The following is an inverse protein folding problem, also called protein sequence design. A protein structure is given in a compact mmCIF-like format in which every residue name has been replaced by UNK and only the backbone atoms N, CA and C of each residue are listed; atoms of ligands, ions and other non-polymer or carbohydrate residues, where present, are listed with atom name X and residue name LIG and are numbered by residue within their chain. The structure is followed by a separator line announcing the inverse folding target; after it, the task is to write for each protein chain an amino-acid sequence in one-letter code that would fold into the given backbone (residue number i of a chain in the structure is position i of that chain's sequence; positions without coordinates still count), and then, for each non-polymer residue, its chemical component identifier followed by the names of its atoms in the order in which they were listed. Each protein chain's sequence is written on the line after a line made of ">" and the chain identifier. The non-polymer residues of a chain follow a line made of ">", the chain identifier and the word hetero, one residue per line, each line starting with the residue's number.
data_IF_273476844777
#
_entry.id   IF_273476844777
#
_cell.length_a   1.000
_cell.length_b   1.000
_cell.length_c   1.000
_cell.angle_alpha   90.00
_cell.angle_beta   90.00
_cell.angle_gamma   90.00
#
_symmetry.space_group_name_H-M   'P 1'
#
loop_
_entity.id
_entity.type
_entity.pdbx_description
1 polymer ?
#
# COMPACT_ATOMS: atom_id res chain seq x y z
N UNK A 1 -14.77 -17.09 5.98
CA UNK A 1 -15.53 -15.42 5.79
C UNK A 1 -14.37 -14.38 5.78
N UNK A 2 -14.57 -13.61 4.85
CA UNK A 2 -13.40 -12.23 4.43
C UNK A 2 -14.18 -11.52 5.79
N UNK A 3 -12.77 -10.99 6.44
CA UNK A 3 -13.17 -10.32 7.78
C UNK A 3 -11.79 -8.88 7.44
N UNK A 4 -13.00 -7.42 7.24
CA UNK A 4 -12.63 -6.21 7.11
C UNK A 4 -13.25 -5.08 7.54
N UNK A 5 -12.95 -4.10 7.59
CA UNK A 5 -13.85 -3.02 8.45
C UNK A 5 -15.44 -2.51 7.22
N UNK A 6 -16.07 -2.99 7.57
CA UNK A 6 -17.65 -2.44 6.28
C UNK A 6 -17.86 -1.15 6.92
N UNK A 7 -17.93 -0.31 7.39
CA UNK A 7 -18.33 0.41 7.90
C UNK A 7 -17.17 1.95 7.81
N UNK A 8 -16.19 1.53 7.54
CA UNK A 8 -15.13 2.11 7.21
C UNK A 8 -15.11 2.80 5.33
N UNK A 9 -14.99 1.39 4.89
CA UNK A 9 -14.91 0.86 3.26
C UNK A 9 -16.07 -0.14 2.95
N UNK A 10 -16.37 0.24 1.64
CA UNK A 10 -16.71 -0.93 1.04
C UNK A 10 -15.91 -1.16 -0.77
N UNK A 11 -16.12 -2.36 -0.89
CA UNK A 11 -15.35 -3.00 -1.84
C UNK A 11 -15.66 -2.75 -3.40
N UNK A 12 -16.66 -1.84 -3.56
CA UNK A 12 -17.23 -1.01 -5.00
C UNK A 12 -16.51 -0.10 -4.72
N UNK A 13 -15.80 0.61 -3.55
CA UNK A 13 -14.35 1.56 -3.63
C UNK A 13 -13.29 1.29 -3.70
N UNK A 14 -12.72 0.53 -5.08
CA UNK A 14 -11.86 -0.10 -5.06
C UNK A 14 -9.78 1.31 -4.50
N UNK A 15 -10.15 2.47 -4.59
CA UNK A 15 -9.18 3.20 -4.48
C UNK A 15 -9.17 3.96 -3.41
N UNK A 16 -10.73 3.74 -2.68
CA UNK A 16 -10.20 3.56 -1.03
C UNK A 16 -9.53 2.51 -0.34
N UNK A 17 -8.31 1.47 -0.81
CA UNK A 17 -7.27 0.48 -0.34
C UNK A 17 -6.54 0.50 -1.49
N UNK A 18 -6.59 0.91 -2.70
CA UNK A 18 -5.62 0.42 -3.86
C UNK A 18 -6.11 1.33 -4.47
N UNK A 19 -5.47 2.89 -3.96
CA UNK A 19 -5.48 4.10 -4.53
C UNK A 19 -4.77 4.29 -6.29
N UNK A 20 -4.97 3.00 -6.56
CA UNK A 20 -3.92 3.35 -7.81
C UNK A 20 -4.06 4.37 -9.38
N UNK A 21 -5.62 4.60 -9.09
CA UNK A 21 -6.00 5.63 -10.23
C UNK A 21 -5.89 6.89 -9.88
N UNK A 22 -5.70 7.33 -8.27
CA UNK A 22 -5.80 8.53 -7.82
C UNK A 22 -4.44 9.07 -8.09
N UNK A 23 -3.19 7.84 -7.45
CA UNK A 23 -1.70 7.64 -7.60
C UNK A 23 -1.51 8.49 -9.08
N UNK A 24 -2.04 7.92 -10.07
CA UNK A 24 -2.08 8.29 -11.18
C UNK A 24 -2.54 9.42 -11.73
N UNK A 25 -4.08 10.20 -11.10
CA UNK A 25 -3.87 11.33 -11.53
C UNK A 25 -3.24 12.03 -10.81
N UNK A 26 -2.78 12.10 -9.71
CA UNK A 26 -1.09 12.94 -9.27
C UNK A 26 -0.34 12.84 -9.89
N UNK A 27 0.25 11.79 -10.42
CA UNK A 27 1.46 12.00 -10.97
C UNK A 27 1.00 12.99 -12.64
N UNK A 28 -0.25 12.69 -13.70
CA UNK A 28 -0.61 13.32 -14.31
C UNK A 28 -0.70 15.20 -14.25
N UNK A 29 -1.07 15.60 -12.75
CA UNK A 29 -0.91 16.51 -12.40
C UNK A 29 0.40 16.95 -11.79
N UNK A 30 1.44 16.91 -11.54
CA UNK A 30 2.56 16.78 -11.39
C UNK A 30 3.09 17.17 -9.74
N UNK A 31 1.59 17.07 -9.25
CA UNK A 31 1.56 16.51 -7.84
C UNK A 31 2.82 15.88 -7.01
N UNK A 32 3.07 14.15 -7.90
CA UNK A 32 3.95 13.48 -7.28
C UNK A 32 4.61 13.40 -8.32
N UNK A 33 5.77 12.71 -8.72
CA UNK A 33 6.82 12.66 -9.33
C UNK A 33 6.42 11.57 -10.58
N UNK A 34 6.31 9.96 -9.82
CA UNK A 34 4.95 9.14 -10.49
C UNK A 34 4.90 8.09 -9.33
N UNK A 35 4.25 7.12 -9.58
CA UNK A 35 3.79 5.97 -8.98
C UNK A 35 4.70 4.93 -8.71
N UNK A 36 4.80 3.86 -7.90
CA UNK A 36 5.83 2.93 -7.47
C UNK A 36 5.85 2.05 -9.28
N UNK A 37 6.81 1.64 -9.74
CA UNK A 37 6.70 0.54 -10.26
C UNK A 37 5.99 -0.98 -9.79
N UNK A 38 5.90 -1.53 -7.98
CA UNK A 38 5.49 -1.99 -7.52
C UNK A 38 4.38 -1.63 -6.88
N UNK A 39 3.38 -2.49 -6.76
CA UNK A 39 2.44 -3.15 -5.56
C UNK A 39 3.23 -3.58 -4.52
N UNK A 40 3.49 -3.14 -3.28
CA UNK A 40 3.45 -3.71 -1.93
C UNK A 40 2.59 -4.40 -0.96
N UNK A 41 2.64 -5.75 -1.43
CA UNK A 41 1.35 -6.25 0.01
C UNK A 41 1.90 -6.94 0.91
N UNK A 42 1.58 -7.56 1.98
CA UNK A 42 1.67 -7.88 3.10
C UNK A 42 0.95 -8.95 3.52
N UNK A 43 0.52 -9.67 3.87
CA UNK A 43 -0.22 -11.10 4.28
C UNK A 43 -0.72 -10.24 6.03
N UNK A 44 -1.81 -10.17 5.98
CA UNK A 44 -2.60 -10.27 7.31
C UNK A 44 -2.64 -10.63 8.08
N UNK A 45 -1.49 -10.98 8.55
CA UNK A 45 -0.59 -11.71 9.86
C UNK A 45 -1.11 -11.03 11.44
N UNK A 46 -1.85 -11.66 12.48
CA UNK A 46 -1.69 -11.30 13.43
C UNK A 46 -0.35 -11.39 14.49
N UNK A 47 0.55 -10.93 13.78
CA UNK A 47 1.52 -10.83 14.33
C UNK A 47 2.88 -10.12 14.20
N UNK A 48 2.73 -9.41 15.10
CA UNK A 48 4.00 -7.82 15.17
C UNK A 48 5.25 -8.34 15.25
N UNK A 49 5.78 -9.65 15.47
CA UNK A 49 7.02 -10.23 15.20
C UNK A 49 7.32 -10.41 13.63
N UNK A 50 6.28 -11.06 13.48
CA UNK A 50 6.17 -11.06 11.87
C UNK A 50 6.54 -10.18 11.37
N UNK A 51 5.66 -9.27 11.34
CA UNK A 51 5.79 -7.83 10.68
C UNK A 51 6.93 -7.44 10.48
N UNK A 52 7.44 -6.90 12.19
CA UNK A 52 8.34 -6.43 12.32
C UNK A 52 9.82 -6.83 11.67
N UNK A 53 10.51 -8.51 11.82
CA UNK A 53 11.07 -8.89 11.58
C UNK A 53 11.32 -9.40 10.07
N UNK A 54 10.12 -9.58 9.38
CA UNK A 54 10.59 -9.87 8.47
C UNK A 54 9.99 -9.36 7.13
N UNK A 55 8.57 -9.24 7.54
CA UNK A 55 7.58 -8.00 5.82
C UNK A 55 8.06 -6.89 6.18
N UNK A 56 8.16 -6.35 7.22
CA UNK A 56 8.66 -4.92 6.75
C UNK A 56 9.88 -4.35 6.65
N UNK A 57 10.98 -5.66 7.01
CA UNK A 57 12.25 -5.11 6.37
C UNK A 57 12.63 -5.58 4.91
N UNK A 58 11.69 -7.14 4.22
CA UNK A 58 11.47 -7.13 2.80
C UNK A 58 10.86 -5.89 2.30
N UNK A 59 9.84 -5.62 2.57
CA UNK A 59 9.36 -4.35 1.97
C UNK A 59 10.65 -3.20 1.60
N UNK A 60 11.19 -2.70 2.94
CA UNK A 60 11.89 -1.25 3.08
C UNK A 60 13.34 -1.67 2.11
N UNK A 61 13.56 -3.22 1.59
CA UNK A 61 14.66 -3.17 0.60
C UNK A 61 13.80 -3.12 -0.88
N UNK A 62 12.92 -3.78 -0.77
CA UNK A 62 12.14 -3.33 -2.71
C UNK A 62 11.97 -2.50 -2.83
N UNK A 63 11.61 -1.07 -1.14
CA UNK A 63 11.56 0.56 -1.89
C UNK A 63 12.63 0.86 -2.37
N UNK A 64 13.49 0.55 -1.76
CA UNK A 64 15.02 0.76 -1.70
C UNK A 64 15.39 1.07 -3.19
N UNK A 65 15.14 -0.43 -3.64
CA UNK A 65 15.42 -0.54 -5.33
C UNK A 65 14.86 0.22 -5.96
N UNK A 66 13.58 0.47 -5.90
CA UNK A 66 12.22 0.86 -6.52
C UNK A 66 12.50 2.39 -6.69
N UNK A 67 13.61 3.17 -6.04
CA UNK A 67 13.63 4.39 -6.05
C UNK A 67 12.17 4.98 -4.68
N UNK A 68 12.07 4.12 -4.13
CA UNK A 68 10.32 5.00 -3.79
C UNK A 68 10.83 6.01 -2.60
N UNK A 69 10.09 7.16 -2.42
CA UNK A 69 10.43 8.46 -1.80
C UNK A 69 9.12 8.16 -0.30
N UNK A 70 8.14 7.64 -0.41
CA UNK A 70 7.39 7.58 0.32
C UNK A 70 6.25 6.49 0.29
N UNK A 71 5.55 5.99 1.20
CA UNK A 71 4.59 4.67 1.17
C UNK A 71 3.30 5.33 2.09
N UNK A 72 1.96 4.78 1.50
CA UNK A 72 0.71 4.84 2.09
C UNK A 72 0.44 3.56 2.60
N UNK A 73 -0.10 3.10 3.41
CA UNK A 73 -0.22 2.30 4.54
C UNK A 73 -1.56 2.19 4.78
N UNK A 74 -2.45 1.95 3.87
CA UNK A 74 -3.90 1.80 4.18
C UNK A 74 -4.36 1.01 5.52
N UNK A 75 -5.22 1.15 6.19
CA UNK A 75 -5.48 -0.03 7.26
C UNK A 75 -7.10 -0.40 6.65
N UNK A 76 -7.09 -1.68 6.43
CA UNK A 76 -8.26 -2.70 6.20
C UNK A 76 -9.20 -3.54 7.37
#
# INVERSE_FOLDING_TARGET
>A
DLQWDQESTHTDDNDSFMPLNRLAECAQNGRIGSASPRFYGVMTDYSQGKTSKRSAPEILELCKEDGVDALILPAL
#
